data_IF_960571774860
#
_entry.id   IF_960571774860
#
_cell.length_a   1.000
_cell.length_b   1.000
_cell.length_c   1.000
_cell.angle_alpha   90.00
_cell.angle_beta   90.00
_cell.angle_gamma   90.00
#
_symmetry.space_group_name_H-M   'P 1'
#
loop_
_entity.id
_entity.type
_entity.pdbx_description
1 polymer ?
#
# COMPACT_ATOMS: atom_id res chain seq x y z
N UNK A 1 18.53 -17.00 -23.73
CA UNK A 1 18.75 -16.37 -23.15
C UNK A 1 19.77 -14.95 -23.17
N UNK A 2 20.63 -15.37 -24.02
CA UNK A 2 21.46 -14.36 -24.29
C UNK A 2 21.16 -13.45 -25.31
N UNK A 3 20.13 -13.71 -26.26
CA UNK A 3 19.73 -13.33 -27.50
C UNK A 3 19.08 -11.70 -27.05
N UNK A 4 18.13 -11.72 -26.11
CA UNK A 4 17.58 -10.13 -25.17
C UNK A 4 17.66 -9.77 -24.38
N UNK A 5 19.06 -9.29 -23.81
CA UNK A 5 19.48 -8.65 -22.87
C UNK A 5 19.61 -7.16 -23.08
N UNK A 6 18.92 -6.72 -24.23
CA UNK A 6 18.25 -5.21 -24.38
C UNK A 6 16.71 -5.15 -24.17
N UNK A 7 16.37 -6.08 -24.03
CA UNK A 7 14.54 -6.05 -24.39
C UNK A 7 14.09 -5.39 -22.77
N UNK A 8 13.62 -4.37 -22.80
CA UNK A 8 12.93 -3.31 -21.79
C UNK A 8 12.06 -4.45 -20.49
N UNK A 9 11.52 -5.40 -21.28
CA UNK A 9 10.18 -5.84 -20.27
C UNK A 9 11.00 -7.30 -19.97
N UNK A 10 11.96 -7.37 -20.57
CA UNK A 10 13.38 -8.90 -19.77
C UNK A 10 13.85 -8.68 -18.93
N UNK A 11 14.12 -7.03 -18.83
CA UNK A 11 14.62 -6.73 -17.49
C UNK A 11 13.64 -6.51 -16.63
N UNK A 12 12.61 -6.01 -17.06
CA UNK A 12 11.70 -5.70 -15.65
C UNK A 12 11.49 -6.83 -15.30
N UNK A 13 11.52 -8.23 -15.60
CA UNK A 13 11.60 -9.32 -15.16
C UNK A 13 12.44 -9.82 -14.32
N UNK A 14 13.20 -9.72 -14.99
CA UNK A 14 14.60 -9.95 -13.91
C UNK A 14 14.82 -9.24 -13.07
N UNK A 15 14.91 -7.84 -13.19
CA UNK A 15 14.43 -7.27 -11.67
C UNK A 15 13.82 -7.31 -10.56
N UNK A 16 12.29 -7.43 -11.20
CA UNK A 16 11.30 -8.21 -9.87
C UNK A 16 11.73 -9.25 -9.10
N UNK A 17 12.60 -10.24 -10.02
CA UNK A 17 12.82 -11.02 -9.62
C UNK A 17 14.02 -11.42 -8.40
N UNK A 18 15.08 -10.10 -8.84
CA UNK A 18 16.04 -9.82 -8.19
C UNK A 18 15.56 -9.31 -6.80
N UNK A 19 15.10 -8.33 -7.05
CA UNK A 19 13.78 -7.19 -5.77
C UNK A 19 13.42 -8.90 -4.83
N UNK A 20 12.51 -9.44 -5.54
CA UNK A 20 11.87 -10.61 -4.64
C UNK A 20 12.83 -11.10 -3.99
N UNK A 21 14.02 -11.39 -4.16
CA UNK A 21 15.22 -12.18 -3.77
C UNK A 21 16.05 -11.13 -2.42
N UNK A 22 15.89 -10.07 -2.41
CA UNK A 22 16.54 -8.82 -1.77
C UNK A 22 18.03 -8.98 -2.51
N UNK A 23 18.23 -8.92 -3.40
CA UNK A 23 19.42 -8.64 -4.58
C UNK A 23 19.07 -7.35 -4.99
N UNK A 24 19.08 -5.81 -4.47
CA UNK A 24 18.42 -4.79 -4.61
C UNK A 24 19.43 -4.35 -5.56
N UNK A 25 20.57 -3.99 -5.36
CA UNK A 25 21.89 -3.86 -6.11
C UNK A 25 21.65 -4.66 -7.99
N UNK A 26 21.97 -5.84 -7.88
CA UNK A 26 21.31 -6.06 -9.22
C UNK A 26 19.99 -5.64 -9.86
N UNK A 27 18.65 -5.49 -9.54
CA UNK A 27 17.55 -5.08 -9.52
C UNK A 27 17.76 -4.18 -10.12
N UNK A 28 18.70 -2.74 -9.18
CA UNK A 28 19.18 -1.68 -10.02
C UNK A 28 19.53 -1.81 -11.37
N UNK A 29 20.66 -2.60 -11.66
CA UNK A 29 20.70 -2.19 -12.21
C UNK A 29 19.81 -2.95 -14.08
N UNK A 30 18.93 -3.85 -13.43
CA UNK A 30 18.70 -4.21 -14.44
C UNK A 30 16.88 -3.24 -14.68
N UNK A 31 16.46 -2.38 -13.66
CA UNK A 31 15.61 -1.28 -13.69
C UNK A 31 16.17 -0.58 -14.29
N UNK A 32 17.31 -0.50 -14.69
CA UNK A 32 18.28 0.65 -14.90
C UNK A 32 17.88 0.65 -16.93
N UNK A 33 17.97 -0.48 -16.97
CA UNK A 33 17.55 -0.91 -18.73
C UNK A 33 15.59 -0.80 -19.10
N UNK A 34 14.95 -1.05 -17.98
CA UNK A 34 13.42 -0.77 -18.54
C UNK A 34 13.20 0.57 -18.12
N UNK A 35 12.82 1.48 -19.22
CA UNK A 35 12.15 2.89 -19.16
C UNK A 35 10.61 2.74 -18.79
N UNK A 36 10.19 1.91 -18.36
CA UNK A 36 8.53 1.97 -17.47
C UNK A 36 8.75 2.75 -16.35
N UNK A 37 7.28 3.34 -16.26
CA UNK A 37 7.35 3.81 -14.81
C UNK A 37 7.60 3.51 -13.69
N UNK A 38 6.76 2.22 -13.38
CA UNK A 38 6.97 1.30 -12.35
C UNK A 38 8.23 0.84 -12.00
N UNK A 39 9.01 0.46 -13.12
CA UNK A 39 10.60 0.19 -13.08
C UNK A 39 11.16 1.47 -12.25
N UNK A 40 10.87 2.24 -12.98
CA UNK A 40 12.02 3.85 -11.98
C UNK A 40 11.48 3.80 -10.81
N UNK A 41 9.84 3.67 -10.48
CA UNK A 41 9.68 3.46 -8.89
C UNK A 41 10.21 2.44 -8.11
N UNK A 42 10.35 1.29 -8.28
CA UNK A 42 11.21 -0.32 -7.77
C UNK A 42 12.45 0.47 -7.86
N UNK A 43 13.65 0.90 -8.91
CA UNK A 43 14.97 1.10 -8.86
C UNK A 43 14.94 2.22 -7.72
N UNK A 44 14.21 3.48 -7.51
CA UNK A 44 13.85 4.18 -6.56
C UNK A 44 13.71 3.55 -5.09
N UNK A 45 13.61 2.25 -4.83
CA UNK A 45 12.75 1.59 -4.25
C UNK A 45 14.28 0.85 -3.40
N UNK A 46 14.63 0.10 -4.42
CA UNK A 46 15.85 -0.67 -4.32
C UNK A 46 17.38 0.57 -3.42
N UNK A 47 17.02 1.29 -4.64
CA UNK A 47 18.16 2.15 -3.68
C UNK A 47 18.03 2.98 -2.35
N UNK A 48 16.68 3.14 -2.29
CA UNK A 48 16.85 3.23 -0.93
C UNK A 48 17.13 2.86 0.32
N UNK A 49 16.58 0.92 -0.05
CA UNK A 49 16.87 -0.31 0.71
C UNK A 49 17.98 -0.12 0.69
N UNK A 50 18.88 0.04 -0.10
CA UNK A 50 20.56 -0.79 -0.15
C UNK A 50 21.44 0.52 0.33
N UNK A 51 20.88 1.06 0.24
CA UNK A 51 21.92 2.65 0.78
C UNK A 51 23.09 2.07 1.84
N UNK A 52 23.90 2.59 1.83
CA UNK A 52 25.53 1.83 3.06
C UNK A 52 26.05 3.51 3.43
N UNK A 53 26.09 4.19 2.77
CA UNK A 53 26.80 5.67 3.26
C UNK A 53 26.55 6.59 1.94
N UNK A 54 27.14 7.94 2.70
CA UNK A 54 26.59 9.30 1.90
C UNK A 54 26.82 9.21 0.57
N UNK A 55 27.47 8.70 -0.34
CA UNK A 55 27.67 8.23 -1.80
C UNK A 55 26.63 7.48 -2.16
N UNK A 56 26.28 6.51 -1.80
CA UNK A 56 25.09 6.09 -2.07
C UNK A 56 23.25 7.01 -1.87
N UNK A 57 23.47 7.50 -0.74
CA UNK A 57 22.97 8.59 0.04
C UNK A 57 22.27 9.61 -1.56
N UNK A 58 23.66 10.27 -1.80
CA UNK A 58 23.80 11.49 -2.98
C UNK A 58 23.08 10.74 -4.09
N UNK A 59 23.40 9.71 -4.47
CA UNK A 59 22.91 8.95 -5.72
C UNK A 59 21.32 8.71 -5.60
N UNK A 60 21.16 8.59 -4.82
CA UNK A 60 19.23 7.96 -4.21
C UNK A 60 18.90 9.53 -4.12
N UNK A 61 19.24 10.08 -3.92
CA UNK A 61 18.25 11.81 -3.63
C UNK A 61 18.73 12.81 -4.85
N UNK A 62 19.66 12.58 -5.73
CA UNK A 62 19.48 12.68 -7.22
C UNK A 62 18.98 12.42 -7.98
N UNK A 63 17.95 11.28 -7.51
CA UNK A 63 17.54 10.32 -9.07
C UNK A 63 15.98 10.39 -8.47
N UNK A 64 16.17 10.66 -6.59
CA UNK A 64 14.88 10.96 -6.38
C UNK A 64 14.08 12.58 -6.75
N UNK A 65 15.35 13.40 -7.12
CA UNK A 65 14.83 14.46 -7.56
C UNK A 65 14.21 14.72 -9.09
N UNK A 66 15.43 13.89 -9.45
CA UNK A 66 14.84 13.94 -11.17
C UNK A 66 13.36 13.47 -11.41
N UNK A 67 13.07 12.14 -10.98
CA UNK A 67 11.81 11.75 -10.91
C UNK A 67 10.58 12.88 -10.06
N UNK A 68 10.98 13.43 -9.45
CA UNK A 68 10.23 14.62 -8.57
C UNK A 68 10.04 15.75 -10.13
N UNK A 69 10.73 16.17 -10.88
CA UNK A 69 10.87 17.23 -11.70
C UNK A 69 10.28 16.71 -13.09
N UNK A 70 9.99 15.53 -12.84
CA UNK A 70 8.78 14.60 -14.57
C UNK A 70 7.12 14.90 -14.20
N UNK A 71 7.01 15.41 -13.08
CA UNK A 71 5.46 15.58 -13.10
C UNK A 71 4.72 14.25 -12.64
N UNK A 72 5.72 13.49 -12.25
CA UNK A 72 5.66 12.02 -12.02
C UNK A 72 4.92 11.58 -10.77
N UNK A 73 3.37 11.60 -10.55
CA UNK A 73 2.91 11.00 -9.42
C UNK A 73 2.52 9.80 -9.27
N UNK A 74 3.71 9.26 -8.03
CA UNK A 74 3.25 7.82 -8.03
C UNK A 74 3.86 7.48 -6.62
N UNK A 75 2.50 6.85 -6.32
CA UNK A 75 2.41 6.33 -4.64
C UNK A 75 3.40 6.00 -3.83
N UNK A 76 4.43 4.92 -4.76
CA UNK A 76 5.70 4.64 -4.25
C UNK A 76 6.71 5.91 -4.31
N UNK A 77 6.79 6.16 -4.94
CA UNK A 77 8.09 7.44 -5.14
C UNK A 77 7.56 8.28 -3.94
N UNK A 78 6.53 8.54 -4.40
CA UNK A 78 5.96 9.94 -3.26
C UNK A 78 5.73 9.65 -1.74
N UNK A 79 5.68 8.30 -1.42
CA UNK A 79 5.56 7.49 -0.24
C UNK A 79 7.44 7.66 0.04
N UNK A 80 8.36 7.00 -0.49
CA UNK A 80 10.06 6.98 -0.05
C UNK A 80 10.20 8.77 -0.13
N UNK A 81 9.77 9.40 -0.96
CA UNK A 81 10.21 11.07 -0.62
C UNK A 81 9.36 11.37 0.50
N UNK A 82 8.49 11.10 1.29
CA UNK A 82 7.78 10.90 2.65
C UNK A 82 9.01 10.93 3.22
N UNK A 83 8.92 9.72 3.46
CA UNK A 83 9.97 8.23 4.45
C UNK A 83 11.08 8.94 4.16
N UNK A 84 11.57 9.16 3.08
CA UNK A 84 13.39 9.69 3.62
C UNK A 84 13.64 11.24 4.22
N UNK A 85 12.55 11.99 3.90
CA UNK A 85 12.62 13.56 4.38
C UNK A 85 12.93 12.95 6.06
N UNK A 86 11.34 12.60 6.50
CA UNK A 86 11.62 12.67 7.22
C UNK A 86 12.60 11.90 8.80
N UNK A 87 13.07 10.45 8.10
CA UNK A 87 14.12 9.43 8.48
C UNK A 87 15.66 10.91 7.94
N UNK A 88 15.98 11.53 7.12
CA UNK A 88 16.91 12.53 6.98
C UNK A 88 17.01 13.88 7.30
N UNK A 89 15.62 14.43 7.98
CA UNK A 89 15.54 15.88 8.17
C UNK A 89 15.39 16.67 7.70
N UNK A 90 15.02 16.04 5.74
CA UNK A 90 15.31 17.27 4.99
C UNK A 90 13.89 17.36 3.77
N UNK A 91 13.79 18.54 3.32
CA UNK A 91 12.75 18.61 2.67
C UNK A 91 12.06 17.82 1.71
N UNK A 92 10.78 17.18 2.07
CA UNK A 92 9.75 16.41 1.19
C UNK A 92 9.54 17.63 0.25
N UNK A 93 10.28 17.32 -1.28
CA UNK A 93 10.03 18.57 -2.34
C UNK A 93 8.72 17.61 -3.42
N UNK A 94 8.50 16.71 -3.10
CA UNK A 94 7.25 16.23 -3.80
C UNK A 94 5.76 17.10 -2.89
N UNK A 95 6.65 17.34 -1.63
CA UNK A 95 5.16 17.63 -0.87
C UNK A 95 3.99 16.70 -0.38
N UNK A 96 4.31 15.09 -0.46
CA UNK A 96 2.81 14.44 -0.98
C UNK A 96 2.34 14.17 0.38
N UNK A 97 3.06 13.61 1.20
CA UNK A 97 2.62 13.74 2.91
C UNK A 97 3.84 13.95 4.14
N UNK A 98 3.99 15.03 4.05
CA UNK A 98 5.06 15.07 5.09
C UNK A 98 4.63 14.62 6.61
N UNK A 99 3.27 14.91 7.10
CA UNK A 99 3.03 14.38 8.01
C UNK A 99 1.83 13.05 8.51
N UNK A 100 2.61 12.25 7.76
CA UNK A 100 1.36 10.81 7.24
C UNK A 100 0.29 10.25 8.60
N UNK A 101 0.93 10.33 9.82
CA UNK A 101 -0.33 10.28 11.57
C UNK A 101 -1.66 11.23 10.87
N UNK A 102 -0.81 12.48 10.34
CA UNK A 102 -2.31 13.12 10.74
C UNK A 102 -3.84 13.08 9.24
N UNK A 103 -2.81 11.98 8.95
CA UNK A 103 -4.23 11.34 7.22
C UNK A 103 -5.22 9.91 7.91
N UNK A 104 -4.01 9.50 9.50
CA UNK A 104 -5.23 8.28 9.75
C UNK A 104 -6.57 9.10 10.16
N UNK A 105 -7.44 7.75 9.92
CA UNK A 105 -9.01 8.33 10.46
C UNK A 105 -9.42 7.17 10.61
N UNK A 106 -10.61 6.65 11.46
CA UNK A 106 -11.18 5.94 12.10
C UNK A 106 -12.53 6.50 11.46
N UNK A 107 -13.38 5.60 10.95
CA UNK A 107 -14.90 6.05 11.05
C UNK A 107 -15.56 4.84 11.72
N UNK A 108 -17.00 5.07 11.83
CA UNK A 108 -17.65 3.93 12.18
C UNK A 108 -18.65 3.58 11.01
N UNK A 109 -18.64 2.61 10.35
CA UNK A 109 -19.54 2.55 9.21
C UNK A 109 -21.34 2.32 9.67
N UNK A 110 -21.20 1.75 10.44
CA UNK A 110 -22.86 1.95 11.47
C UNK A 110 -23.43 3.09 11.75
N UNK A 111 -22.98 4.24 11.50
CA UNK A 111 -24.05 5.50 11.14
C UNK A 111 -24.66 5.50 10.02
N UNK A 112 -24.22 4.50 9.16
CA UNK A 112 -25.00 4.63 7.71
C UNK A 112 -25.95 3.38 7.61
N UNK A 113 -27.12 3.68 8.00
CA UNK A 113 -28.55 2.84 7.94
C UNK A 113 -28.18 1.12 7.13
N UNK A 114 -27.64 1.07 6.00
CA UNK A 114 -27.21 0.46 5.46
C UNK A 114 -25.94 -0.64 5.59
N UNK A 115 -25.10 -0.39 6.44
CA UNK A 115 -24.21 -1.00 7.27
C UNK A 115 -24.60 -1.64 8.53
N UNK A 116 -25.41 -3.06 8.62
CA UNK A 116 -25.60 -2.92 10.09
C UNK A 116 -25.30 -4.81 9.88
N UNK A 117 -25.72 -5.28 11.06
CA UNK A 117 -25.41 -6.60 11.61
C UNK A 117 -25.90 -7.87 10.64
N UNK A 118 -27.39 -7.62 10.04
CA UNK A 118 -27.55 -8.87 8.95
C UNK A 118 -27.03 -8.29 7.33
N UNK A 119 -26.87 -7.12 7.17
CA UNK A 119 -25.76 -7.07 5.55
C UNK A 119 -24.59 -7.44 5.76
N UNK A 120 -23.79 -7.51 7.03
CA UNK A 120 -22.13 -8.19 7.26
C UNK A 120 -22.53 -9.49 6.93
N UNK A 121 -23.46 -10.20 7.46
CA UNK A 121 -23.84 -11.30 7.89
C UNK A 121 -24.05 -12.16 6.13
N UNK A 122 -24.74 -11.50 5.11
CA UNK A 122 -25.69 -11.80 4.00
C UNK A 122 -24.09 -11.55 3.14
N UNK A 123 -23.30 -10.16 3.52
CA UNK A 123 -22.31 -10.48 2.63
C UNK A 123 -21.09 -11.71 2.99
N UNK A 124 -20.68 -11.75 4.25
CA UNK A 124 -19.66 -12.86 4.35
C UNK A 124 -20.58 -14.00 3.98
N UNK A 125 -21.58 -14.44 3.94
CA UNK A 125 -22.40 -15.16 3.34
C UNK A 125 -22.47 -15.70 2.01
N UNK A 126 -22.32 -14.77 1.15
CA UNK A 126 -22.07 -14.62 -0.25
C UNK A 126 -20.61 -14.97 -0.67
N UNK A 127 -19.49 -14.11 0.03
CA UNK A 127 -18.06 -14.56 -0.32
C UNK A 127 -17.90 -15.84 0.06
N UNK A 128 -18.46 -16.48 0.87
CA UNK A 128 -18.47 -18.16 1.07
C UNK A 128 -18.88 -18.98 0.07
N UNK A 129 -20.16 -18.50 -0.30
CA UNK A 129 -20.83 -18.98 -1.47
C UNK A 129 -20.19 -18.79 -3.00
N UNK A 130 -19.08 -18.04 -3.13
CA UNK A 130 -18.77 -17.50 -4.15
C UNK A 130 -17.75 -18.98 -4.79
N UNK A 131 -17.55 -19.69 -3.64
CA UNK A 131 -16.37 -20.32 -3.82
C UNK A 131 -14.84 -19.78 -4.20
N UNK A 132 -14.61 -18.63 -3.88
CA UNK A 132 -13.37 -18.16 -4.02
C UNK A 132 -12.64 -18.88 -3.20
N UNK A 133 -11.46 -18.92 -3.62
CA UNK A 133 -10.46 -19.53 -2.53
C UNK A 133 -9.25 -18.55 -1.33
N UNK A 134 -9.45 -19.58 -0.88
CA UNK A 134 -9.14 -18.82 1.21
C UNK A 134 -7.48 -19.50 0.96
N UNK A 135 -6.12 -18.66 0.86
CA UNK A 135 -5.23 -19.27 1.59
C UNK A 135 -4.32 -18.76 2.52
N UNK A 136 -3.39 -19.19 3.08
CA UNK A 136 -2.40 -18.59 3.66
C UNK A 136 -1.27 -17.75 3.43
N UNK A 137 -1.15 -16.48 4.02
CA UNK A 137 -0.23 -15.67 3.01
C UNK A 137 0.98 -15.44 3.72
N UNK A 138 2.06 -14.91 3.06
CA UNK A 138 3.47 -14.82 3.61
C UNK A 138 3.81 -13.96 4.94
N UNK A 139 2.32 -12.81 4.73
CA UNK A 139 2.72 -12.05 5.96
C UNK A 139 1.17 -12.12 6.98
N UNK A 140 0.71 -13.38 6.90
CA UNK A 140 -0.45 -13.71 7.53
C UNK A 140 -0.31 -14.60 8.37
N UNK A 141 -0.35 -14.52 9.78
CA UNK A 141 -0.13 -15.63 10.74
C UNK A 141 -1.32 -15.77 11.38
N UNK A 142 -1.36 -17.37 10.98
CA UNK A 142 -2.88 -17.91 11.89
C UNK A 142 -3.99 -17.37 11.26
N UNK A 143 -4.07 -17.23 9.97
CA UNK A 143 -5.24 -16.60 9.13
C UNK A 143 -5.60 -17.27 7.90
N UNK A 144 -6.35 -16.86 7.35
CA UNK A 144 -6.90 -16.77 5.81
C UNK A 144 -6.77 -15.84 5.56
N UNK A 145 -6.48 -15.83 3.65
CA UNK A 145 -7.26 -14.54 3.19
C UNK A 145 -7.51 -15.31 1.89
N UNK A 146 -8.81 -14.26 1.30
CA UNK A 146 -9.43 -14.54 -0.08
C UNK A 146 -8.55 -14.42 -1.29
N UNK A 147 -8.28 -15.19 -2.08
CA UNK A 147 -7.37 -14.62 -3.75
C UNK A 147 -7.92 -14.02 -4.30
N UNK A 148 -7.67 -13.09 -4.92
CA UNK A 148 -7.77 -12.23 -6.12
C UNK A 148 -8.52 -10.94 -5.30
N UNK A 149 -9.54 -10.24 -6.14
CA UNK A 149 -10.36 -9.03 -5.71
C UNK A 149 -11.67 -9.41 -5.52
N UNK A 150 -11.89 -9.20 -4.35
CA UNK A 150 -13.64 -9.42 -3.90
C UNK A 150 -14.68 -9.16 -4.39
N UNK A 151 -14.43 -7.69 -5.07
CA UNK A 151 -14.96 -6.19 -5.34
C UNK A 151 -15.36 -6.82 -7.07
N UNK A 152 -15.05 -8.07 -7.81
CA UNK A 152 -15.05 -8.49 -8.88
C UNK A 152 -16.15 -9.93 -8.75
N UNK A 153 -16.72 -9.60 -7.79
CA UNK A 153 -17.78 -11.34 -7.11
C UNK A 153 -19.28 -10.02 -7.74
N UNK A 154 -20.22 -11.22 -8.31
CA UNK A 154 -21.42 -10.35 -8.82
C UNK A 154 -22.63 -10.48 -7.61
N UNK A 155 -22.40 -10.19 -6.52
CA UNK A 155 -23.09 -10.70 -5.48
C UNK A 155 -23.66 -9.08 -5.37
N UNK A 156 -25.18 -9.03 -4.78
CA UNK A 156 -25.71 -7.28 -3.96
C UNK A 156 -24.65 -7.09 -3.00
N UNK A 157 -24.51 -7.98 -2.17
CA UNK A 157 -24.13 -7.23 -0.76
C UNK A 157 -22.88 -6.88 -1.27
N UNK A 158 -21.95 -7.59 -2.23
CA UNK A 158 -20.43 -7.17 -2.59
C UNK A 158 -20.53 -5.65 -2.95
N UNK A 159 -21.35 -5.67 -3.94
CA UNK A 159 -21.41 -4.37 -4.72
C UNK A 159 -22.37 -3.40 -3.93
N UNK A 160 -23.09 -3.57 -2.98
CA UNK A 160 -23.60 -2.75 -1.85
C UNK A 160 -22.41 -1.87 -0.76
N UNK A 161 -21.54 -3.22 -0.73
CA UNK A 161 -20.02 -2.82 0.12
C UNK A 161 -19.59 -1.80 -0.68
N UNK A 162 -19.03 -1.59 -1.67
CA UNK A 162 -18.34 -1.33 -2.48
C UNK A 162 -19.01 0.07 -2.57
N UNK A 163 -20.07 0.18 -3.08
CA UNK A 163 -21.00 1.60 -2.71
C UNK A 163 -20.30 2.24 -1.23
N UNK A 164 -20.72 1.68 -0.02
CA UNK A 164 -20.67 1.98 1.28
C UNK A 164 -19.01 2.76 1.66
N UNK A 165 -17.93 1.51 0.71
CA UNK A 165 -16.73 2.14 0.67
C UNK A 165 -16.09 3.76 -0.11
N UNK A 166 -16.76 3.20 -1.21
CA UNK A 166 -16.72 4.71 -1.93
C UNK A 166 -17.32 6.12 -1.64
N UNK A 167 -18.32 5.89 -1.13
CA UNK A 167 -18.77 7.15 -0.31
C UNK A 167 -18.26 7.51 1.12
N UNK A 168 -17.68 6.34 1.77
CA UNK A 168 -16.95 6.67 2.90
C UNK A 168 -14.91 6.88 2.37
N UNK A 169 -14.30 6.82 1.14
CA UNK A 169 -13.60 7.60 0.82
C UNK A 169 -13.71 8.58 -0.08
N UNK A 170 -15.22 9.08 0.00
CA UNK A 170 -15.39 10.55 -0.44
C UNK A 170 -15.78 11.60 0.83
N UNK A 171 -16.09 10.87 1.79
CA UNK A 171 -16.22 11.54 3.14
C UNK A 171 -14.68 11.87 3.87
N UNK A 172 -13.45 10.67 4.00
CA UNK A 172 -13.09 10.82 4.21
C UNK A 172 -11.51 11.72 3.51
N UNK A 173 -11.66 11.88 1.81
CA UNK A 173 -11.36 13.07 1.08
C UNK A 173 -11.92 14.78 1.49
N UNK A 174 -13.02 14.39 1.98
CA UNK A 174 -13.78 16.03 2.18
C UNK A 174 -13.05 16.41 3.40
N UNK A 175 -12.91 15.50 4.43
CA UNK A 175 -12.46 15.59 5.60
C UNK A 175 -11.37 16.92 5.72
N UNK A 176 -10.45 16.29 4.70
CA UNK A 176 -9.19 16.82 4.34
C UNK A 176 -8.93 17.90 2.85
N UNK A 177 -10.16 18.36 2.75
CA UNK A 177 -10.21 19.17 1.74
C UNK A 177 -9.50 20.94 1.49
N UNK A 178 -9.12 21.13 2.81
CA UNK A 178 -8.15 22.32 3.06
C UNK A 178 -7.00 21.93 3.23
N UNK A 179 -6.38 20.44 2.79
CA UNK A 179 -4.81 20.29 3.18
C UNK A 179 -3.95 20.84 2.16
N UNK A 180 -3.13 21.28 2.06
CA UNK A 180 -1.75 21.27 1.67
C UNK A 180 -0.67 20.22 0.88
N UNK A 181 -1.04 18.88 1.39
CA UNK A 181 -0.26 17.53 0.80
C UNK A 181 -1.45 17.38 -0.56
N UNK A 182 -0.23 17.19 -1.16
CA UNK A 182 -0.04 16.74 -2.55
C UNK A 182 -1.05 15.19 -2.87
N UNK A 183 -1.17 14.24 -1.62
CA UNK A 183 -1.89 13.29 -1.46
C UNK A 183 -3.22 13.69 -1.27
N UNK A 184 -3.75 15.23 -1.05
CA UNK A 184 -4.95 14.94 -0.98
C UNK A 184 -5.01 16.49 -2.28
N UNK A 185 -4.57 17.11 -2.82
CA UNK A 185 -4.33 17.87 -3.97
C UNK A 185 -4.34 16.99 -5.46
N UNK A 186 -3.67 15.86 -5.31
CA UNK A 186 -3.62 15.17 -6.58
C UNK A 186 -4.14 13.58 -6.16
N UNK A 187 -5.31 13.76 -5.59
CA UNK A 187 -6.04 12.61 -6.00
C UNK A 187 -6.54 12.20 -6.83
N UNK A 188 -6.40 11.07 -7.36
CA UNK A 188 -6.83 10.23 -8.41
C UNK A 188 -8.10 10.68 -8.80
N UNK A 189 -8.45 11.14 -10.31
CA UNK A 189 -10.11 11.48 -10.70
C UNK A 189 -10.85 10.10 -10.63
N UNK A 190 -9.77 8.69 -10.97
CA UNK A 190 -10.27 7.50 -11.61
C UNK A 190 -9.38 6.57 -10.88
N UNK A 191 -10.12 5.48 -10.20
CA UNK A 191 -9.31 4.60 -8.90
C UNK A 191 -10.05 3.20 -9.27
N UNK A 192 -9.15 2.48 -8.88
CA UNK A 192 -10.11 0.86 -8.86
C UNK A 192 -9.92 0.68 -7.42
N UNK A 193 -11.23 -0.02 -6.62
CA UNK A 193 -11.08 -0.58 -5.67
C UNK A 193 -10.27 -2.07 -5.21
N UNK A 194 -9.69 -2.27 -4.27
CA UNK A 194 -8.94 -3.73 -4.73
C UNK A 194 -9.24 -4.13 -3.30
N UNK A 195 -9.73 -5.69 -3.14
CA UNK A 195 -10.11 -6.05 -1.57
C UNK A 195 -9.96 -6.99 -1.43
N UNK A 196 -9.43 -7.75 -0.17
CA UNK A 196 -10.17 -9.36 0.10
C UNK A 196 -10.42 -9.58 1.52
N UNK A 197 -11.48 -10.62 2.27
CA UNK A 197 -11.33 -11.20 3.40
C UNK A 197 -10.13 -11.90 3.87
N UNK A 198 -10.10 -10.91 4.96
CA UNK A 198 -9.02 -11.24 6.05
C UNK A 198 -9.93 -12.49 7.32
N UNK A 199 -9.47 -13.54 7.24
CA UNK A 199 -9.80 -14.01 8.72
C UNK A 199 -9.20 -15.14 9.68
N UNK A 200 -8.78 -14.02 11.33
CA UNK A 200 -7.58 -14.20 11.69
C UNK A 200 -8.55 -15.34 12.76
N UNK A 201 -7.71 -16.75 13.54
CA UNK A 201 -8.01 -17.20 14.52
C UNK A 201 -7.70 -16.62 15.71
N UNK A 202 -7.74 -17.36 16.81
CA UNK A 202 -6.86 -16.55 17.94
C UNK A 202 -5.59 -16.91 17.98
N UNK A 203 -4.60 -15.91 18.37
CA UNK A 203 -3.05 -15.32 18.29
C UNK A 203 -3.05 -15.06 17.18
N UNK A 204 -4.10 -15.40 15.89
CA UNK A 204 -3.44 -14.59 14.49
C UNK A 204 -3.53 -13.37 14.48
N UNK A 205 -2.07 -12.85 13.58
CA UNK A 205 -1.85 -11.43 13.47
C UNK A 205 -1.28 -11.29 11.51
N UNK A 206 -1.29 -9.89 10.89
CA UNK A 206 -0.56 -9.77 9.98
C UNK A 206 0.07 -8.99 10.05
N UNK A 207 1.45 -9.32 9.82
CA UNK A 207 2.66 -8.49 9.97
C UNK A 207 2.94 -7.49 9.13
N UNK A 208 3.54 -6.23 9.70
CA UNK A 208 3.89 -4.69 9.42
C UNK A 208 4.00 -4.83 7.56
N UNK A 209 3.14 -4.30 6.81
CA UNK A 209 3.67 -4.10 5.81
C UNK A 209 2.71 -2.88 4.97
N UNK A 210 3.54 -2.53 3.97
CA UNK A 210 2.51 -1.48 2.98
C UNK A 210 2.46 -1.76 1.89
N UNK A 211 1.40 -1.07 1.12
CA UNK A 211 0.58 -1.14 -0.08
C UNK A 211 1.35 -0.44 -1.43
N UNK A 212 2.10 -0.44 -1.93
CA UNK A 212 2.90 0.14 -2.20
C UNK A 212 2.64 0.69 -4.11
N UNK A 213 1.44 -0.03 -4.34
CA UNK A 213 0.64 0.48 -5.41
C UNK A 213 -0.62 1.20 -5.13
N UNK A 214 -1.45 1.06 -3.89
CA UNK A 214 -2.25 1.88 -2.96
C UNK A 214 -2.18 3.83 -2.70
N UNK A 215 -2.52 4.16 -3.09
CA UNK A 215 -2.77 5.64 -2.98
C UNK A 215 -3.31 5.98 -1.71
N UNK A 216 -4.85 4.71 -1.50
CA UNK A 216 -5.07 4.57 0.11
C UNK A 216 -5.64 3.16 0.36
N UNK A 217 -5.11 2.99 1.45
CA UNK A 217 -5.14 1.44 2.16
C UNK A 217 -6.12 1.77 3.45
N UNK A 218 -7.11 0.72 3.72
CA UNK A 218 -8.01 0.66 4.77
C UNK A 218 -8.14 -0.43 5.26
N UNK A 219 -8.79 -0.67 6.28
CA UNK A 219 -9.29 -1.63 7.08
C UNK A 219 -10.92 -1.77 7.33
N UNK A 220 -11.39 -3.01 7.39
CA UNK A 220 -12.78 -2.65 7.63
C UNK A 220 -12.90 -3.98 8.85
N UNK A 221 -13.40 -3.83 10.06
CA UNK A 221 -13.42 -5.05 10.89
C UNK A 221 -14.97 -5.34 10.95
N UNK A 222 -15.15 -6.46 10.36
CA UNK A 222 -16.31 -6.79 10.05
C UNK A 222 -17.28 -7.61 11.25
N UNK A 223 -16.05 -8.65 11.72
CA UNK A 223 -16.59 -9.05 13.12
C UNK A 223 -15.28 -8.52 14.42
N UNK A 224 -15.20 -8.66 15.08
CA UNK A 224 -14.31 -8.86 16.13
C UNK A 224 -14.82 -9.42 17.53
N UNK A 225 -13.79 -10.67 17.85
CA UNK A 225 -14.42 -10.96 19.29
C UNK A 225 -14.32 -10.09 20.56
N UNK A 226 -14.81 -10.45 21.54
CA UNK A 226 -14.62 -9.56 22.63
C UNK A 226 -13.51 -9.15 23.38
N UNK A 227 -13.09 -8.24 23.54
CA UNK A 227 -11.30 -7.86 23.77
C UNK A 227 -11.38 -7.85 25.33
N UNK A 228 -10.50 -8.44 25.64
CA UNK A 228 -9.65 -7.70 27.04
C UNK A 228 -8.72 -7.00 26.99
N UNK A 229 -7.73 -6.60 25.66
CA UNK A 229 -6.53 -6.18 25.77
C UNK A 229 -6.49 -5.24 24.19
N UNK A 230 -5.26 -5.05 24.19
CA UNK A 230 -5.31 -4.34 22.70
C UNK A 230 -5.24 -5.58 21.05
N UNK A 231 -5.25 -6.59 21.56
CA UNK A 231 -5.86 -7.40 20.48
C UNK A 231 -6.70 -7.32 19.87
N UNK A 232 -5.96 -7.40 18.17
CA UNK A 232 -7.17 -7.01 17.20
C UNK A 232 -6.61 -5.61 16.57
N UNK A 233 -5.95 -5.09 17.72
CA UNK A 233 -5.43 -3.56 16.68
C UNK A 233 -5.18 -3.28 15.75
N UNK A 234 -4.97 -2.07 15.36
CA UNK A 234 -4.08 -2.14 13.87
C UNK A 234 -2.77 -0.52 14.36
N UNK A 235 -1.69 -0.58 14.35
CA UNK A 235 -0.72 -0.12 14.73
C UNK A 235 0.28 0.12 13.53
N UNK A 236 0.21 1.65 13.19
CA UNK A 236 0.97 2.44 12.58
C UNK A 236 2.41 2.53 12.80
N UNK A 237 3.33 3.24 11.95
CA UNK A 237 4.72 3.25 12.26
C UNK A 237 5.17 3.67 10.42
N UNK A 238 6.18 4.20 10.86
CA UNK A 238 6.46 4.47 9.77
C UNK A 238 7.49 3.12 9.13
N UNK A 239 7.68 2.15 10.00
CA UNK A 239 8.90 1.00 9.83
C UNK A 239 7.51 -0.17 8.79
N UNK A 240 6.39 0.71 8.32
CA UNK A 240 5.87 -0.55 7.73
C UNK A 240 6.53 -1.12 6.62
N UNK A 241 7.03 -0.58 5.77
CA UNK A 241 7.59 -1.48 4.73
C UNK A 241 9.14 -2.29 4.97
N UNK A 242 9.83 -1.96 6.41
CA UNK A 242 10.87 -2.79 6.59
C UNK A 242 11.71 -1.97 5.96
N UNK A 243 11.68 -0.56 5.60
CA UNK A 243 12.43 1.12 5.22
C UNK A 243 13.36 0.92 7.59
N UNK A 244 14.41 1.58 6.90
CA UNK A 244 15.26 1.84 8.04
C UNK A 244 14.70 3.13 8.35
N UNK A 245 14.28 3.96 10.06
CA UNK A 245 13.78 4.58 10.04
C UNK A 245 15.06 5.96 11.17
N UNK A 246 16.35 4.92 11.32
CA UNK A 246 17.20 5.52 11.70
C UNK A 246 16.87 6.28 13.53
N UNK A 247 15.83 5.30 13.94
CA UNK A 247 15.14 5.79 15.53
C UNK A 247 14.03 6.31 15.17
N UNK A 248 13.53 7.48 13.72
CA UNK A 248 12.28 8.37 14.23
C UNK A 248 11.35 6.91 13.58
N UNK A 249 10.41 6.92 14.88
CA UNK A 249 9.19 6.47 14.84
C UNK A 249 7.76 7.10 14.76
#
# INVERSE_FOLDING_TARGET
>A
LEKNNDDPKVNDIIAQSYRKIEKHREAIEHYAKSNSRLSQSYKLECMYISMKNDSDKKIFHDFLDELNNTSYSDPLVSCISSHSSIRFSNNDNCNFCKKPFDYIKKSNLFSNNDFNEDFIEQFLLDINKSGINQKAQALLNNGLQTSGNIFNLEYKSVKKMKEIIIDNIQSYRNSYKNSDSDFIKLWPKNFLIFGWLISLKKGGNLDPHMHKEGWLSSSIYLKLPNKNNDEGNIKFSLNGAGYETDGVD
#
